data_IF_588664761060
#
_entry.id   IF_588664761060
#
_cell.length_a   1.000
_cell.length_b   1.000
_cell.length_c   1.000
_cell.angle_alpha   90.00
_cell.angle_beta   90.00
_cell.angle_gamma   90.00
#
_symmetry.space_group_name_H-M   'P 1'
#
loop_
_entity.id
_entity.type
_entity.pdbx_description
1 polymer ?
#
# COMPACT_ATOMS: atom_id res chain seq x y z
N UNK A 1 -20.03 -18.03 -21.21
CA UNK A 1 -19.55 -16.70 -20.56
C UNK A 1 -18.53 -16.90 -19.51
N UNK A 2 -17.75 -16.44 -20.09
CA UNK A 2 -16.31 -15.61 -19.16
C UNK A 2 -15.98 -15.74 -17.39
N UNK A 3 -15.29 -15.99 -16.88
CA UNK A 3 -14.98 -15.91 -15.37
C UNK A 3 -15.23 -14.58 -15.08
N UNK A 4 -14.63 -13.79 -15.96
CA UNK A 4 -14.31 -12.48 -15.62
C UNK A 4 -15.37 -11.71 -16.10
N UNK A 5 -16.45 -11.95 -16.91
CA UNK A 5 -17.97 -10.96 -16.97
C UNK A 5 -18.90 -11.36 -15.99
N UNK A 6 -18.75 -12.57 -14.88
CA UNK A 6 -19.47 -13.04 -13.64
C UNK A 6 -19.31 -12.20 -13.24
N UNK A 7 -17.66 -11.79 -12.55
CA UNK A 7 -17.37 -10.63 -11.71
C UNK A 7 -17.87 -8.99 -11.88
N UNK A 8 -17.76 -8.79 -13.22
CA UNK A 8 -18.09 -7.34 -13.33
C UNK A 8 -19.75 -7.26 -13.51
N UNK A 9 -20.66 -8.23 -13.84
CA UNK A 9 -21.64 -8.50 -13.62
C UNK A 9 -22.20 -8.64 -12.20
N UNK A 10 -22.00 -8.95 -10.90
CA UNK A 10 -21.89 -9.14 -9.49
C UNK A 10 -22.64 -8.00 -9.34
N UNK A 11 -24.46 -8.07 -8.21
CA UNK A 11 -24.98 -7.58 -7.82
C UNK A 11 -24.41 -6.75 -6.61
N UNK A 12 -23.75 -7.95 -5.98
CA UNK A 12 -22.62 -7.54 -4.70
C UNK A 12 -21.96 -6.59 -4.90
N UNK A 13 -21.38 -6.80 -5.80
CA UNK A 13 -20.11 -5.52 -6.21
C UNK A 13 -21.07 -3.98 -6.88
N UNK A 14 -22.10 -4.42 -7.64
CA UNK A 14 -22.73 -2.99 -8.04
C UNK A 14 -23.05 -2.08 -6.57
N UNK A 15 -23.70 -2.87 -5.52
CA UNK A 15 -24.79 -2.35 -4.96
C UNK A 15 -23.29 -1.48 -3.98
N UNK A 16 -22.34 -2.73 -3.19
CA UNK A 16 -20.68 -1.98 -2.79
C UNK A 16 -20.36 -0.30 -3.31
N UNK A 17 -20.45 -0.19 -4.65
CA UNK A 17 -20.16 0.83 -5.41
C UNK A 17 -20.80 1.79 -4.94
N UNK A 18 -22.28 1.24 -5.73
CA UNK A 18 -23.15 2.86 -5.55
C UNK A 18 -23.43 3.06 -4.22
N UNK A 19 -23.28 2.12 -2.84
CA UNK A 19 -23.21 2.73 -1.67
C UNK A 19 -22.12 3.65 -1.70
N UNK A 20 -21.05 3.13 -2.03
CA UNK A 20 -19.57 4.11 -1.53
C UNK A 20 -19.64 5.41 -2.15
N UNK A 21 -19.93 5.76 -3.28
CA UNK A 21 -19.45 6.48 -4.79
C UNK A 21 -20.96 7.11 -4.36
N UNK A 22 -22.02 7.13 -3.78
CA UNK A 22 -23.35 7.99 -3.49
C UNK A 22 -23.18 9.09 -2.69
N UNK A 23 -22.42 8.83 -1.70
CA UNK A 23 -22.38 9.74 -0.31
C UNK A 23 -21.40 10.87 -0.71
N UNK A 24 -22.05 11.77 -0.21
CA UNK A 24 -21.51 13.55 -0.12
C UNK A 24 -19.36 13.42 0.19
N UNK A 25 -19.76 12.07 1.85
CA UNK A 25 -19.10 11.93 2.40
C UNK A 25 -17.54 11.20 1.97
N UNK A 26 -17.96 10.73 0.66
CA UNK A 26 -16.84 9.58 -0.26
C UNK A 26 -16.11 10.99 -0.96
N UNK A 27 -17.06 12.07 -1.63
CA UNK A 27 -16.06 13.13 -2.10
C UNK A 27 -15.50 13.86 -1.48
N UNK A 28 -15.94 14.29 0.06
CA UNK A 28 -15.14 15.16 0.82
C UNK A 28 -14.02 14.56 1.33
N UNK A 29 -13.73 12.97 1.40
CA UNK A 29 -12.94 12.49 1.37
C UNK A 29 -11.42 12.26 0.58
N UNK A 30 -11.57 12.24 -0.75
CA UNK A 30 -10.95 12.54 -1.56
C UNK A 30 -10.49 14.17 -1.36
N UNK A 31 -11.14 14.94 -1.55
CA UNK A 31 -11.09 16.63 -1.76
C UNK A 31 -10.23 16.65 -0.13
N UNK A 32 -10.17 16.39 0.69
CA UNK A 32 -9.43 16.16 1.82
C UNK A 32 -7.81 15.74 1.47
N UNK A 33 -7.71 14.17 0.51
CA UNK A 33 -6.79 13.69 0.47
C UNK A 33 -5.82 14.58 -0.07
N UNK A 34 -6.08 14.91 -1.81
CA UNK A 34 -5.79 16.00 -2.69
C UNK A 34 -5.43 17.66 -1.87
N UNK A 35 -6.36 17.92 -0.77
CA UNK A 35 -5.37 19.06 0.08
C UNK A 35 -4.78 18.72 0.60
N UNK A 36 -4.25 17.77 1.34
CA UNK A 36 -2.85 17.32 2.37
C UNK A 36 -1.94 16.80 1.52
N UNK A 37 -2.17 16.36 0.32
CA UNK A 37 -1.18 16.45 -0.92
C UNK A 37 -0.63 16.97 -1.39
N UNK A 38 -1.57 18.19 -1.84
CA UNK A 38 -1.11 19.67 -2.69
C UNK A 38 -0.80 20.45 -1.84
N UNK A 39 -1.53 20.74 -0.28
CA UNK A 39 -0.71 21.44 0.64
C UNK A 39 0.55 21.11 0.88
N UNK A 40 0.84 19.78 0.99
CA UNK A 40 2.03 19.62 1.40
C UNK A 40 2.79 19.94 0.78
N UNK A 41 3.07 18.86 -0.71
CA UNK A 41 3.84 20.07 -1.85
C UNK A 41 3.59 21.19 -2.21
N UNK A 42 3.00 22.03 -2.24
CA UNK A 42 3.57 23.33 -1.97
C UNK A 42 4.15 24.37 -0.71
N UNK A 43 3.92 23.68 0.46
CA UNK A 43 4.78 23.95 1.69
C UNK A 43 5.86 23.36 1.38
N UNK A 44 6.66 21.79 0.73
CA UNK A 44 7.97 21.73 0.26
C UNK A 44 8.36 22.62 -0.51
N UNK A 45 7.53 22.99 -2.13
CA UNK A 45 7.83 23.91 -2.73
C UNK A 45 8.28 25.03 -2.12
N UNK A 46 7.53 25.95 -0.84
CA UNK A 46 8.23 26.87 -0.61
C UNK A 46 9.32 26.72 0.19
N UNK A 47 9.79 25.63 0.88
CA UNK A 47 10.70 25.46 1.61
C UNK A 47 11.78 25.47 0.46
N UNK A 48 11.90 24.77 -0.57
CA UNK A 48 13.14 24.29 -1.25
C UNK A 48 13.33 25.73 -1.95
N UNK A 49 12.39 26.92 -2.35
CA UNK A 49 12.30 27.55 -3.00
C UNK A 49 13.59 29.05 -1.98
N UNK A 50 13.37 28.62 -0.58
CA UNK A 50 14.52 29.36 0.43
C UNK A 50 15.73 29.08 0.32
N UNK A 51 15.66 27.88 0.62
CA UNK A 51 17.37 26.83 0.30
C UNK A 51 17.95 27.22 -0.79
N UNK A 52 17.13 27.03 -1.86
CA UNK A 52 18.09 27.02 -3.90
C UNK A 52 17.31 29.01 -3.98
N UNK A 53 18.86 29.36 -4.28
CA UNK A 53 18.72 30.63 -4.41
C UNK A 53 17.12 30.97 -5.60
N UNK A 54 16.67 31.96 -5.21
CA UNK A 54 15.71 32.50 -5.65
C UNK A 54 15.31 32.88 -6.86
N UNK A 55 14.67 31.85 -7.49
CA UNK A 55 14.68 32.22 -9.24
C UNK A 55 14.21 30.69 -9.91
N UNK A 56 15.24 29.74 -9.88
CA UNK A 56 14.65 28.82 -10.64
C UNK A 56 14.41 27.06 -9.86
N UNK A 57 13.27 27.08 -10.07
CA UNK A 57 13.09 25.26 -9.68
C UNK A 57 14.00 24.74 -10.91
N UNK A 58 15.13 24.09 -10.55
CA UNK A 58 15.64 23.35 -11.99
C UNK A 58 14.94 21.64 -11.62
N UNK A 59 15.98 21.00 -12.47
CA UNK A 59 15.39 19.40 -12.44
C UNK A 59 15.66 18.66 -11.42
N UNK A 60 16.52 19.34 -10.66
CA UNK A 60 16.97 18.02 -9.30
C UNK A 60 15.66 18.56 -8.11
N UNK A 61 15.27 19.92 -7.76
CA UNK A 61 14.56 20.27 -6.67
C UNK A 61 13.06 19.80 -7.17
N UNK A 62 13.05 19.44 -8.17
CA UNK A 62 11.65 18.87 -9.17
C UNK A 62 11.74 17.46 -9.13
N UNK A 63 12.76 16.55 -8.84
CA UNK A 63 12.70 15.28 -8.82
C UNK A 63 12.76 14.95 -7.11
N UNK A 64 13.38 15.87 -6.43
CA UNK A 64 12.95 15.62 -4.63
C UNK A 64 11.25 15.76 -4.28
N UNK A 65 10.88 17.12 -4.92
CA UNK A 65 9.34 17.12 -4.51
C UNK A 65 8.41 15.51 -5.32
N UNK A 66 9.07 15.31 -6.60
CA UNK A 66 8.58 13.92 -6.08
C UNK A 66 8.56 13.21 -5.65
N UNK A 67 10.00 12.85 -5.25
CA UNK A 67 10.09 11.94 -4.18
C UNK A 67 9.20 12.29 -3.12
N UNK A 68 9.24 13.28 -2.46
CA UNK A 68 8.32 13.51 -1.27
C UNK A 68 6.94 13.58 -1.62
N UNK A 69 6.20 13.72 -2.70
CA UNK A 69 5.04 13.54 -2.93
C UNK A 69 4.30 12.06 -2.80
N UNK A 70 5.39 11.55 -3.67
CA UNK A 70 5.47 9.82 -3.39
C UNK A 70 5.36 9.33 -2.48
N UNK A 71 6.45 9.68 -1.47
CA UNK A 71 6.33 9.48 -0.15
C UNK A 71 5.49 9.88 0.91
N UNK A 72 4.91 10.84 0.23
CA UNK A 72 3.10 11.24 1.45
C UNK A 72 2.02 10.44 1.01
N UNK A 73 2.11 10.37 -0.42
CA UNK A 73 1.11 9.78 -1.13
C UNK A 73 1.05 8.13 -0.76
N UNK A 74 2.31 7.50 -0.48
CA UNK A 74 2.09 5.72 0.03
C UNK A 74 1.58 6.00 1.40
N UNK A 75 2.03 7.36 2.19
CA UNK A 75 1.95 7.50 3.68
C UNK A 75 0.17 7.09 3.89
N UNK A 76 -0.41 8.37 3.08
CA UNK A 76 -1.45 8.13 3.07
C UNK A 76 -2.33 7.11 2.70
N UNK A 77 -2.17 5.95 1.44
CA UNK A 77 -2.43 5.21 1.15
C UNK A 77 -2.85 4.29 2.40
N UNK A 78 -1.25 4.35 2.83
CA UNK A 78 -0.97 2.67 4.09
C UNK A 78 -1.89 3.48 4.93
N UNK A 79 -2.34 4.29 5.37
CA UNK A 79 -3.30 4.90 6.82
C UNK A 79 -4.86 5.00 6.34
N UNK A 80 -5.02 4.75 5.25
CA UNK A 80 -6.60 4.84 4.94
C UNK A 80 -7.01 3.51 4.29
N UNK A 81 -6.27 2.66 4.10
CA UNK A 81 -6.29 0.95 3.66
C UNK A 81 -7.09 0.63 4.66
N UNK A 82 -6.18 0.35 6.26
CA UNK A 82 -7.15 -0.32 6.87
C UNK A 82 -8.18 0.23 7.31
N UNK A 83 -8.39 1.60 7.82
CA UNK A 83 -9.86 2.09 7.88
C UNK A 83 -10.92 1.71 6.72
N UNK A 84 -10.87 1.46 5.41
CA UNK A 84 -11.89 1.00 4.78
C UNK A 84 -12.12 -0.81 4.85
N UNK A 85 -10.93 -1.51 4.96
CA UNK A 85 -11.07 -2.32 4.91
C UNK A 85 -10.87 -3.52 5.79
N UNK A 86 -10.94 -3.28 6.79
CA UNK A 86 -10.51 -3.68 8.16
C UNK A 86 -11.48 -4.36 9.05
N UNK A 87 -12.84 -3.37 8.59
CA UNK A 87 -14.55 -3.35 9.07
C UNK A 87 -15.15 -4.12 8.34
N UNK A 88 -14.81 -4.95 7.09
CA UNK A 88 -15.61 -5.05 6.04
C UNK A 88 -16.71 -6.27 6.48
N UNK A 89 -16.19 -7.25 6.92
CA UNK A 89 -17.09 -8.62 7.36
C UNK A 89 -17.19 -8.68 8.76
N UNK A 90 -16.27 -7.76 9.47
CA UNK A 90 -16.55 -7.99 11.05
C UNK A 90 -18.07 -6.79 11.37
N UNK A 91 -17.73 -5.70 11.03
CA UNK A 91 -18.83 -5.01 10.48
C UNK A 91 -20.05 -5.62 10.34
N UNK A 92 -20.30 -6.42 9.02
CA UNK A 92 -21.05 -6.85 8.92
C UNK A 92 -22.12 -8.15 9.91
N UNK A 93 -20.68 -8.42 10.49
CA UNK A 93 -21.08 -9.93 11.62
C UNK A 93 -21.78 -9.18 13.14
N UNK A 94 -20.91 -8.08 12.90
CA UNK A 94 -21.68 -6.72 14.44
C UNK A 94 -23.17 -6.52 14.14
N UNK A 95 -23.64 -6.24 13.03
CA UNK A 95 -24.54 -5.71 12.51
C UNK A 95 -25.92 -6.89 12.57
N UNK A 96 -25.43 -8.26 12.50
CA UNK A 96 -25.78 -9.33 12.41
C UNK A 96 -26.23 -9.41 10.65
N UNK A 97 -25.74 -8.57 10.15
CA UNK A 97 -26.45 -8.92 8.41
C UNK A 97 -25.24 -9.82 7.41
N UNK A 98 -24.39 -10.31 8.24
CA UNK A 98 -23.41 -11.17 7.54
C UNK A 98 -24.05 -12.55 7.42
N UNK A 99 -25.24 -12.89 8.42
CA UNK A 99 -25.78 -14.56 8.09
C UNK A 99 -26.69 -14.27 6.81
N UNK A 100 -27.56 -13.07 7.03
CA UNK A 100 -28.52 -12.69 5.09
C UNK A 100 -27.76 -12.85 3.86
N UNK A 101 -26.16 -12.76 4.11
CA UNK A 101 -25.21 -12.09 3.21
C UNK A 101 -25.46 -14.09 2.67
N UNK A 102 -24.73 -14.49 3.92
CA UNK A 102 -24.28 -16.65 3.84
C UNK A 102 -25.45 -16.69 3.20
N UNK A 103 -26.47 -16.42 3.50
CA UNK A 103 -28.29 -17.22 3.17
C UNK A 103 -28.05 -17.17 0.96
N UNK A 104 -27.04 -16.15 0.20
CA UNK A 104 -27.28 -16.07 -0.77
C UNK A 104 -26.50 -17.10 -1.57
N UNK A 105 -26.53 -17.87 -2.63
CA UNK A 105 -26.14 -18.90 -3.69
C UNK A 105 -24.48 -18.08 -3.79
N UNK A 106 -24.00 -17.04 -3.21
CA UNK A 106 -22.84 -16.68 -3.73
C UNK A 106 -21.43 -17.12 -3.03
N UNK A 107 -20.41 -17.54 -4.09
CA UNK A 107 -19.31 -18.29 -3.03
C UNK A 107 -18.84 -17.69 -2.00
N UNK A 108 -17.64 -18.23 -1.44
CA UNK A 108 -17.09 -17.02 -0.14
C UNK A 108 -15.95 -16.42 -0.80
N UNK A 109 -15.47 -16.70 -2.07
CA UNK A 109 -14.28 -16.45 -3.23
C UNK A 109 -15.14 -15.12 -3.73
N UNK A 110 -16.08 -15.09 -4.05
CA UNK A 110 -17.16 -13.80 -4.74
C UNK A 110 -17.06 -12.87 -3.90
N UNK A 111 -17.48 -13.49 -2.59
CA UNK A 111 -17.98 -12.31 -1.54
C UNK A 111 -16.73 -11.18 -0.43
N UNK A 112 -15.97 -12.37 -0.38
CA UNK A 112 -14.14 -11.49 -0.23
C UNK A 112 -13.91 -10.65 -1.10
N UNK A 113 -13.52 -11.03 -2.64
CA UNK A 113 -12.93 -10.09 -3.92
C UNK A 113 -13.87 -8.93 -3.92
N UNK A 114 -15.27 -9.06 -3.76
CA UNK A 114 -16.14 -7.95 -4.17
C UNK A 114 -16.39 -6.74 -3.05
N UNK A 115 -16.18 -7.29 -1.91
CA UNK A 115 -15.44 -6.38 -0.89
C UNK A 115 -13.90 -5.77 -1.05
N UNK A 116 -13.09 -6.51 -1.03
CA UNK A 116 -11.75 -6.18 -1.15
C UNK A 116 -12.33 -4.99 -2.55
N UNK A 117 -12.38 -5.13 -3.76
CA UNK A 117 -12.33 -4.74 -4.54
C UNK A 117 -13.35 -3.41 -4.62
N UNK A 118 -14.48 -3.35 -3.71
CA UNK A 118 -15.25 -1.85 -3.54
C UNK A 118 -14.78 -1.22 -2.75
N UNK A 119 -13.94 -1.78 -1.70
CA UNK A 119 -13.26 -0.98 -0.58
C UNK A 119 -11.54 0.06 -1.11
N UNK A 120 -11.46 -1.29 -2.28
CA UNK A 120 -10.19 -0.73 -2.72
C UNK A 120 -10.22 0.50 -4.08
N UNK A 121 -11.42 0.45 -4.88
CA UNK A 121 -11.76 1.37 -5.47
C UNK A 121 -12.14 2.90 -5.48
N UNK A 122 -12.33 2.99 -4.13
CA UNK A 122 -12.06 4.37 -3.56
C UNK A 122 -11.13 4.75 -3.41
N UNK A 123 -9.63 3.87 -3.08
CA UNK A 123 -8.39 4.63 -3.27
C UNK A 123 -8.12 4.71 -4.49
N UNK A 124 -8.83 3.80 -5.41
CA UNK A 124 -8.28 3.93 -6.66
C UNK A 124 -8.45 5.19 -6.80
N UNK A 125 -9.47 5.44 -7.32
CA UNK A 125 -9.72 6.77 -7.34
C UNK A 125 -9.24 8.34 -6.94
N UNK A 126 -8.99 7.93 -5.54
CA UNK A 126 -7.68 9.13 -4.93
C UNK A 126 -6.90 9.06 -5.47
N UNK A 127 -5.53 7.99 -6.28
CA UNK A 127 -4.51 7.53 -6.40
C UNK A 127 -4.63 8.77 -7.80
N UNK A 128 -5.48 8.29 -8.42
CA UNK A 128 -5.74 8.63 -9.80
C UNK A 128 -6.00 10.36 -9.92
N UNK A 129 -6.85 10.34 -9.09
CA UNK A 129 -7.20 11.89 -8.92
C UNK A 129 -6.00 12.85 -8.17
N UNK A 130 -4.94 12.35 -7.71
CA UNK A 130 -3.59 13.34 -7.76
C UNK A 130 -2.70 13.10 -8.72
N UNK A 131 -2.79 12.79 -9.96
CA UNK A 131 -2.04 12.83 -11.31
C UNK A 131 -2.48 14.24 -11.63
N UNK A 132 -2.93 14.72 -11.60
CA UNK A 132 -2.75 16.66 -11.52
C UNK A 132 -1.70 17.29 -11.14
N UNK A 133 -1.86 16.90 -10.55
CA UNK A 133 -0.51 17.30 -8.88
C UNK A 133 0.74 16.92 -9.47
N UNK A 134 0.95 15.20 -9.93
CA UNK A 134 2.21 15.15 -10.13
C UNK A 134 2.67 16.13 -11.49
N UNK A 135 1.36 16.18 -12.43
CA UNK A 135 1.62 17.40 -13.82
C UNK A 135 2.84 18.26 -13.51
N UNK A 136 1.92 18.97 -11.94
CA UNK A 136 3.44 20.16 -11.69
C UNK A 136 4.72 19.54 -11.90
N UNK A 137 5.19 18.58 -11.65
CA UNK A 137 6.25 18.37 -11.74
C UNK A 137 7.60 18.01 -12.91
N UNK A 138 6.10 17.49 -13.86
CA UNK A 138 6.73 16.92 -15.53
C UNK A 138 6.94 19.21 -16.06
N UNK A 139 6.37 19.94 -15.26
CA UNK A 139 6.62 21.46 -16.11
C UNK A 139 7.97 21.46 -15.57
N UNK A 140 8.46 21.17 -14.04
CA UNK A 140 9.93 21.75 -13.91
C UNK A 140 11.21 20.83 -14.54
N UNK A 141 10.75 19.71 -15.25
CA UNK A 141 11.67 18.22 -15.57
C UNK A 141 12.12 17.50 -14.62
N UNK A 142 13.10 16.69 -15.29
CA UNK A 142 13.68 15.72 -14.22
C UNK A 142 13.20 14.44 -13.83
N UNK A 143 12.26 14.09 -14.18
CA UNK A 143 11.26 12.76 -13.47
C UNK A 143 10.43 12.12 -15.18
N UNK A 144 10.71 10.98 -15.52
CA UNK A 144 10.67 10.19 -16.44
C UNK A 144 8.92 10.04 -16.24
N UNK A 145 8.32 9.79 -17.21
CA UNK A 145 7.00 9.04 -17.19
C UNK A 145 7.03 7.80 -16.40
N UNK A 146 8.34 6.67 -16.99
CA UNK A 146 7.83 5.58 -16.19
C UNK A 146 8.52 5.63 -15.22
N UNK A 147 9.05 6.55 -14.44
CA UNK A 147 9.15 6.59 -12.89
C UNK A 147 8.09 6.42 -12.35
N UNK A 148 7.07 7.65 -12.72
CA UNK A 148 5.15 8.08 -12.37
C UNK A 148 4.42 6.58 -12.34
N UNK A 149 4.36 5.84 -13.46
CA UNK A 149 4.15 4.68 -13.46
C UNK A 149 4.70 3.51 -12.51
N UNK A 150 6.31 3.49 -11.85
CA UNK A 150 6.40 2.86 -11.56
C UNK A 150 6.27 2.80 -9.65
N UNK A 151 6.38 4.06 -9.58
CA UNK A 151 6.22 4.97 -8.16
C UNK A 151 4.48 4.17 -8.09
N UNK A 152 3.20 4.17 -8.85
CA UNK A 152 1.54 4.02 -8.46
C UNK A 152 1.67 2.55 -8.74
N UNK A 153 2.85 1.96 -9.39
CA UNK A 153 2.82 0.74 -9.22
C UNK A 153 2.80 -0.31 -7.82
N UNK A 154 3.96 0.48 -6.95
CA UNK A 154 4.34 0.33 -6.04
C UNK A 154 3.07 0.73 -4.73
N UNK A 155 2.84 1.95 -5.03
CA UNK A 155 1.69 2.44 -4.31
C UNK A 155 -0.05 1.44 -4.07
N UNK A 156 -0.12 0.95 -5.49
CA UNK A 156 -1.48 -0.18 -5.91
C UNK A 156 -0.82 -1.80 -5.60
N UNK A 157 0.27 -1.99 -4.99
CA UNK A 157 0.52 -3.57 -4.88
C UNK A 157 0.60 -3.05 -2.96
N UNK A 158 0.86 -2.33 -2.77
CA UNK A 158 1.11 -2.10 -1.14
C UNK A 158 -0.42 -1.84 -0.63
N UNK A 159 -1.19 -1.19 -1.38
CA UNK A 159 -2.71 -0.44 -0.94
C UNK A 159 -3.48 -2.44 -1.55
N UNK A 160 -3.23 -3.22 -2.26
CA UNK A 160 -3.66 -4.27 -2.70
C UNK A 160 -3.48 -5.37 -1.17
N UNK A 161 -1.67 -5.14 -0.94
CA UNK A 161 -1.67 -6.29 0.21
C UNK A 161 -2.45 -5.59 1.70
N UNK A 162 -2.33 -4.67 2.07
CA UNK A 162 -2.85 -3.81 2.67
C UNK A 162 -4.02 -4.20 2.95
N UNK A 163 -4.76 -4.04 2.20
CA UNK A 163 -6.21 -4.10 1.72
C UNK A 163 -6.60 -5.61 2.50
N UNK A 164 -6.10 -6.51 1.62
CA UNK A 164 -6.07 -8.10 1.92
C UNK A 164 -5.85 -8.80 2.98
N UNK A 165 -4.72 -7.79 3.81
CA UNK A 165 -4.67 -8.11 5.29
C UNK A 165 -5.70 -7.44 6.41
N UNK A 166 -6.47 -6.55 5.74
CA UNK A 166 -7.91 -5.77 6.46
C UNK A 166 -8.66 -7.02 6.28
N UNK A 167 -9.18 -7.56 5.09
CA UNK A 167 -9.94 -8.04 4.63
C UNK A 167 -9.77 -9.42 5.41
N UNK A 168 -8.52 -9.81 5.36
CA UNK A 168 -8.22 -11.36 6.68
C UNK A 168 -8.25 -10.96 7.74
N UNK A 169 -7.82 -10.17 8.80
CA UNK A 169 -8.73 -9.80 9.91
C UNK A 169 -9.95 -9.44 10.23
N UNK A 170 -10.63 -9.16 9.20
CA UNK A 170 -12.13 -8.52 9.74
C UNK A 170 -12.97 -10.27 9.27
N UNK A 171 -12.15 -10.87 8.61
CA UNK A 171 -13.30 -12.32 8.73
C UNK A 171 -12.45 -13.05 10.03
N UNK A 172 -11.56 -13.33 10.53
CA UNK A 172 -10.85 -14.06 11.77
C UNK A 172 -11.27 -13.23 13.25
N UNK A 173 -11.36 -12.26 13.15
CA UNK A 173 -11.37 -11.38 14.48
C UNK A 173 -12.81 -10.66 13.97
N UNK A 174 -13.61 -11.41 14.93
CA UNK A 174 -15.34 -10.96 15.22
C UNK A 174 -15.69 -9.54 15.61
N UNK A 175 -14.86 -8.71 16.35
CA UNK A 175 -15.10 -7.15 16.28
C UNK A 175 -14.49 -6.38 15.72
N UNK A 176 -15.31 -5.48 14.96
CA UNK A 176 -14.57 -4.77 14.20
C UNK A 176 -13.32 -3.79 14.74
N UNK A 177 -13.21 -3.02 16.01
CA UNK A 177 -12.32 -2.19 16.58
C UNK A 177 -11.08 -3.12 16.44
N UNK A 178 -11.15 -4.87 17.08
CA UNK A 178 -9.75 -5.01 17.27
C UNK A 178 -9.04 -5.30 15.91
N UNK A 179 -9.88 -5.90 15.10
CA UNK A 179 -9.77 -6.27 13.44
C UNK A 179 -9.16 -4.88 13.13
N UNK A 180 -9.92 -3.62 13.20
CA UNK A 180 -8.73 -2.53 12.49
C UNK A 180 -7.27 -2.45 13.44
N UNK A 181 -7.27 -2.25 14.75
CA UNK A 181 -6.16 -2.31 15.54
C UNK A 181 -4.96 -3.05 14.77
N UNK A 182 -5.40 -4.44 14.27
CA UNK A 182 -4.84 -5.33 14.56
C UNK A 182 -4.14 -5.11 12.70
N UNK A 183 -5.32 -4.44 11.95
CA UNK A 183 -4.44 -4.14 10.61
C UNK A 183 -3.53 -2.91 10.27
N UNK A 184 -3.94 -1.87 11.68
CA UNK A 184 -2.92 -0.88 11.65
C UNK A 184 -1.86 -1.42 11.86
N UNK A 185 -1.67 -2.25 13.15
CA UNK A 185 -0.73 -2.81 13.32
C UNK A 185 0.26 -3.09 12.39
N UNK A 186 0.07 -4.36 11.87
CA UNK A 186 0.59 -5.03 10.60
C UNK A 186 1.08 -3.93 9.47
N UNK A 187 0.14 -3.34 9.37
CA UNK A 187 0.84 -1.85 8.62
C UNK A 187 1.98 -1.15 9.06
N UNK A 188 1.85 -0.76 10.46
CA UNK A 188 2.70 -0.24 11.19
C UNK A 188 4.23 -1.06 11.24
N UNK A 189 3.93 -2.24 11.26
CA UNK A 189 5.00 -3.14 11.41
C UNK A 189 6.02 -3.15 9.83
N UNK A 190 5.20 -3.38 8.76
CA UNK A 190 5.66 -2.81 7.50
C UNK A 190 6.10 -1.72 7.03
N UNK A 191 5.83 -0.78 7.38
CA UNK A 191 5.73 0.24 7.10
C UNK A 191 7.30 1.05 7.65
N UNK A 192 6.93 1.30 9.13
CA UNK A 192 7.99 1.30 9.68
C UNK A 192 8.61 0.22 10.67
N UNK A 193 8.36 -0.86 10.59
CA UNK A 193 8.89 -1.86 11.77
C UNK A 193 10.11 -2.20 10.84
N UNK A 194 9.77 -2.59 9.80
CA UNK A 194 11.59 -3.31 8.84
C UNK A 194 12.39 -2.04 8.67
N UNK A 195 12.04 -1.07 8.74
CA UNK A 195 12.95 0.27 8.57
C UNK A 195 14.01 0.16 10.25
N UNK A 196 13.01 -0.11 11.23
CA UNK A 196 14.09 0.08 12.48
C UNK A 196 14.54 -0.82 12.74
N UNK A 197 13.78 -1.83 12.48
CA UNK A 197 14.08 -3.16 12.47
C UNK A 197 15.95 -3.26 11.79
N UNK A 198 16.31 -2.63 10.44
CA UNK A 198 17.25 -2.68 9.78
C UNK A 198 18.46 -1.75 10.55
N UNK A 199 17.87 -0.69 10.96
CA UNK A 199 18.99 0.93 10.95
C UNK A 199 19.15 0.49 12.91
N UNK A 200 18.31 -0.16 13.67
CA UNK A 200 18.88 -0.90 15.09
C UNK A 200 19.88 -1.94 15.15
N UNK A 201 19.61 -2.83 14.16
CA UNK A 201 20.29 -4.41 13.93
C UNK A 201 21.26 -3.44 13.24
N UNK A 202 21.10 -3.16 12.37
CA UNK A 202 22.10 -2.92 11.05
C UNK A 202 23.54 -2.08 11.62
N UNK A 203 23.11 -1.05 12.46
CA UNK A 203 24.24 -0.65 13.67
C UNK A 203 25.01 -1.11 14.15
N UNK A 204 24.48 -2.15 15.47
CA UNK A 204 24.79 -3.06 15.95
C UNK A 204 25.86 -4.12 15.17
N UNK A 205 25.60 -4.57 14.26
CA UNK A 205 26.04 -5.18 13.04
C UNK A 205 27.13 -4.98 12.45
N UNK A 206 27.24 -3.66 11.81
CA UNK A 206 28.36 -2.73 11.57
C UNK A 206 29.08 -2.03 12.41
N UNK A 207 28.47 -1.59 13.44
CA UNK A 207 29.67 -1.61 14.66
C UNK A 207 30.51 -2.90 15.34
N UNK A 208 30.21 -3.93 14.85
CA UNK A 208 31.16 -5.41 14.92
C UNK A 208 32.40 -5.70 14.23
N UNK A 209 32.10 -5.09 12.84
CA UNK A 209 33.03 -6.30 12.03
C UNK A 209 33.09 -4.70 10.35
N UNK A 210 33.87 -4.28 10.20
CA UNK A 210 34.45 -3.43 8.89
C UNK A 210 34.03 -3.87 7.68
N UNK A 211 34.02 -5.52 7.74
CA UNK A 211 33.37 -5.98 6.83
C UNK A 211 32.14 -6.71 6.92
N UNK A 212 31.25 -6.44 6.93
CA UNK A 212 29.99 -7.39 7.38
C UNK A 212 29.63 -7.84 6.04
N UNK A 213 29.98 -9.39 6.78
CA UNK A 213 29.81 -10.55 5.77
C UNK A 213 28.20 -11.24 4.70
N UNK A 214 28.25 -11.95 4.16
CA UNK A 214 26.94 -12.13 3.18
C UNK A 214 25.61 -12.19 4.05
N UNK A 215 25.59 -12.54 5.57
CA UNK A 215 24.30 -12.40 6.03
C UNK A 215 23.90 -11.27 6.53
N UNK A 216 24.85 -10.41 6.45
CA UNK A 216 24.64 -9.22 7.36
C UNK A 216 23.49 -8.43 5.97
N UNK A 217 24.10 -8.73 4.48
CA UNK A 217 23.70 -7.99 3.63
C UNK A 217 22.01 -8.47 2.98
N UNK A 218 21.79 -9.74 3.17
CA UNK A 218 20.80 -10.58 3.20
C UNK A 218 19.99 -10.20 4.54
N UNK A 219 20.13 -10.12 5.38
CA UNK A 219 19.27 -9.84 6.59
C UNK A 219 18.87 -8.35 5.93
N UNK A 220 19.64 -7.13 5.83
CA UNK A 220 19.33 -5.95 5.56
C UNK A 220 18.17 -5.62 4.17
N UNK A 221 18.33 -6.58 3.18
CA UNK A 221 17.53 -6.66 2.22
C UNK A 221 16.44 -7.24 2.11
N UNK A 222 16.10 -8.42 2.82
CA UNK A 222 14.99 -9.07 3.43
C UNK A 222 13.89 -8.45 4.06
N UNK A 223 14.55 -7.68 4.89
CA UNK A 223 13.64 -6.66 6.37
C UNK A 223 13.48 -5.33 5.21
N UNK A 224 14.10 -4.62 4.21
CA UNK A 224 14.01 -3.37 3.26
C UNK A 224 13.37 -3.47 1.93
N UNK A 225 13.08 -4.66 1.59
CA UNK A 225 12.07 -5.20 0.42
C UNK A 225 10.40 -5.47 0.86
N UNK A 226 10.93 -5.45 2.65
CA UNK A 226 9.13 -5.41 3.07
C UNK A 226 8.57 -3.85 2.97
N UNK A 227 9.41 -2.79 3.10
CA UNK A 227 9.52 -1.36 3.37
C UNK A 227 8.93 -0.67 2.36
N UNK A 228 7.51 -0.67 1.53
CA UNK A 228 6.76 0.27 0.68
C UNK A 228 7.71 1.68 0.45
N UNK A 229 7.60 2.94 1.59
CA UNK A 229 8.46 3.73 1.39
C UNK A 229 10.08 3.41 0.64
N UNK A 230 10.38 2.41 1.33
CA UNK A 230 12.10 2.75 0.81
C UNK A 230 11.94 1.88 -0.58
N UNK A 231 11.19 1.11 -1.21
CA UNK A 231 11.21 0.45 -2.27
C UNK A 231 11.18 1.42 -3.49
N UNK A 232 10.05 2.45 -2.68
CA UNK A 232 9.51 3.62 -3.29
C UNK A 232 11.10 4.45 -3.85
N UNK A 233 11.63 4.74 -3.06
CA UNK A 233 13.16 5.68 -3.12
C UNK A 233 14.11 4.37 -4.36
N UNK A 234 13.98 3.09 -3.44
CA UNK A 234 14.52 2.56 -4.48
C UNK A 234 14.69 2.65 -6.18
N UNK A 235 13.09 2.72 -6.32
CA UNK A 235 12.62 2.69 -7.82
C UNK A 235 13.13 4.41 -8.33
N UNK A 236 12.92 5.43 -7.43
CA UNK A 236 13.02 6.37 -7.84
C UNK A 236 13.96 7.09 -7.94
N UNK A 237 15.34 6.33 -7.20
CA UNK A 237 16.78 6.91 -6.96
C UNK A 237 17.52 5.31 -6.53
N UNK A 238 17.75 4.50 -8.20
CA UNK A 238 18.16 4.04 -7.73
C UNK A 238 20.14 3.57 -7.44
N UNK A 239 20.54 4.96 -7.83
CA UNK A 239 21.97 5.45 -7.48
C UNK A 239 22.51 5.66 -6.59
N UNK A 240 21.65 6.33 -5.15
CA UNK A 240 21.59 6.40 -4.02
C UNK A 240 21.70 4.94 -3.21
N UNK A 241 20.21 4.42 -3.40
CA UNK A 241 20.23 3.50 -2.54
C UNK A 241 21.89 2.19 -3.47
N UNK A 242 21.99 2.24 -4.13
CA UNK A 242 23.06 1.49 -4.76
C UNK A 242 24.56 2.08 -4.09
N UNK A 243 24.53 3.61 -3.66
CA UNK A 243 25.78 4.34 -3.16
C UNK A 243 25.98 3.66 -1.25
N UNK A 244 24.49 3.85 -0.73
CA UNK A 244 24.08 3.27 0.47
C UNK A 244 24.58 1.43 0.93
N UNK A 245 24.29 0.98 -0.29
CA UNK A 245 24.33 -0.59 -0.12
C UNK A 245 25.31 -1.15 -0.52
N UNK A 246 26.21 -0.52 -1.13
CA UNK A 246 27.50 -0.86 -2.01
C UNK A 246 28.47 -1.84 -1.05
N UNK A 247 28.39 -3.15 -1.31
CA UNK A 247 29.56 -4.16 -1.08
C UNK A 247 30.62 -4.50 -2.44
N UNK A 248 31.89 -4.17 -2.14
CA UNK A 248 32.63 -4.95 -3.23
C UNK A 248 32.30 -6.42 -3.38
N UNK A 249 32.08 -6.93 -4.23
CA UNK A 249 31.67 -8.44 -4.56
C UNK A 249 30.53 -8.50 -4.70
N UNK A 250 29.29 -8.15 -4.41
CA UNK A 250 28.25 -8.22 -4.69
C UNK A 250 27.35 -7.61 -5.91
N UNK A 251 27.64 -8.20 -6.86
CA UNK A 251 26.30 -7.75 -7.81
C UNK A 251 25.65 -7.24 -7.31
N UNK A 252 25.24 -5.49 -7.65
CA UNK A 252 24.23 -4.60 -7.76
C UNK A 252 23.00 -4.84 -8.36
N UNK A 253 22.71 -6.29 -8.41
CA UNK A 253 22.07 -7.01 -9.28
C UNK A 253 20.90 -7.63 -8.45
N UNK A 254 20.41 -7.55 -7.32
CA UNK A 254 18.98 -8.03 -6.49
C UNK A 254 18.40 -6.55 -6.40
N UNK A 255 17.05 -6.22 -7.63
CA UNK A 255 16.30 -4.88 -7.67
C UNK A 255 15.14 -5.27 -5.95
N UNK A 256 15.69 -4.43 -5.44
CA UNK A 256 14.35 -4.54 -4.21
C UNK A 256 12.96 -4.61 -4.76
N UNK A 257 12.86 -3.98 -6.06
CA UNK A 257 11.43 -3.95 -6.21
C UNK A 257 11.06 -5.45 -6.54
N UNK A 258 12.09 -6.00 -7.21
CA UNK A 258 11.82 -7.67 -7.38
C UNK A 258 11.12 -8.70 -6.55
N UNK A 259 12.06 -8.39 -5.07
CA UNK A 259 11.82 -8.75 -3.74
C UNK A 259 10.26 -8.71 -2.99
N UNK A 260 10.13 -7.50 -2.71
CA UNK A 260 9.20 -6.25 -3.38
C UNK A 260 7.98 -7.17 -3.74
N UNK A 261 7.70 -7.18 -5.11
CA UNK A 261 6.54 -7.46 -5.61
C UNK A 261 6.20 -9.51 -5.61
N UNK A 262 7.25 -9.78 -5.29
CA UNK A 262 7.37 -11.89 -5.23
C UNK A 262 6.53 -11.35 -3.71
N UNK A 263 7.08 -11.00 -2.51
CA UNK A 263 6.36 -11.30 -1.17
C UNK A 263 5.41 -10.44 -0.80
N UNK A 264 4.76 -9.31 -1.96
CA UNK A 264 3.59 -8.71 -1.22
C UNK A 264 2.44 -9.55 -2.19
N UNK A 265 2.77 -9.94 -3.35
CA UNK A 265 2.09 -10.20 -4.08
C UNK A 265 1.53 -12.02 -3.02
N UNK A 266 2.63 -12.65 -2.91
CA UNK A 266 2.80 -13.62 -1.80
C UNK A 266 1.59 -13.36 -0.05
N UNK A 267 1.75 -12.60 0.16
CA UNK A 267 1.29 -12.02 1.39
C UNK A 267 -0.17 -11.77 0.83
N UNK A 268 -0.53 -10.94 -0.53
CA UNK A 268 -2.10 -10.96 -0.83
C UNK A 268 -2.54 -12.07 -0.90
N UNK A 269 -1.95 -13.48 -1.77
CA UNK A 269 -2.58 -14.38 -1.90
C UNK A 269 -2.56 -15.19 -0.43
N UNK A 270 -1.87 -15.18 0.49
CA UNK A 270 -2.11 -16.27 1.52
C UNK A 270 -2.82 -15.40 2.12
N UNK A 271 -3.48 -14.03 2.51
CA UNK A 271 -4.41 -13.67 3.29
C UNK A 271 -5.79 -13.17 2.64
N UNK A 272 -5.68 -13.35 1.27
CA UNK A 272 -7.07 -13.53 0.70
C UNK A 272 -7.55 -15.19 0.77
N UNK A 273 -6.59 -16.05 0.81
CA UNK A 273 -6.87 -17.42 0.63
C UNK A 273 -6.76 -18.10 2.49
N UNK A 274 -6.57 -17.53 3.34
CA UNK A 274 -7.10 -17.85 4.63
C UNK A 274 -8.52 -16.67 4.89
N UNK A 275 -8.36 -15.51 4.30
CA UNK A 275 -10.04 -14.88 4.39
C UNK A 275 -11.11 -15.84 4.13
N UNK A 276 -10.92 -16.77 2.65
CA UNK A 276 -11.92 -17.36 2.05
C UNK A 276 -12.13 -18.39 2.74
N UNK A 277 -10.77 -19.41 3.25
CA UNK A 277 -11.52 -20.44 4.12
C UNK A 277 -12.29 -20.51 5.22
N UNK A 278 -12.01 -19.08 6.47
CA UNK A 278 -12.76 -18.78 7.70
C UNK A 278 -14.01 -17.83 7.03
N UNK A 279 -14.52 -17.80 6.21
CA UNK A 279 -15.85 -16.53 6.17
C UNK A 279 -16.41 -17.87 6.42
N UNK A 280 -17.23 -19.14 5.65
CA UNK A 280 -17.38 -20.20 5.95
C UNK A 280 -16.84 -21.15 7.17
N UNK A 281 -17.36 -21.70 8.16
CA UNK A 281 -17.17 -22.45 9.11
C UNK A 281 -17.69 -24.02 8.30
N UNK A 282 -16.77 -24.45 8.01
CA UNK A 282 -17.12 -26.08 7.39
C UNK A 282 -17.55 -26.72 8.55
N UNK A 283 -18.92 -26.98 8.52
CA UNK A 283 -20.19 -27.66 9.31
C UNK A 283 -19.30 -29.05 9.59
N UNK A 284 -18.73 -29.54 10.60
CA UNK A 284 -18.19 -30.53 10.83
C UNK A 284 -19.76 -31.67 10.68
N UNK A 285 -19.63 -32.39 10.11
CA UNK A 285 -20.68 -33.38 9.85
C UNK A 285 -20.28 -34.26 11.18
N UNK A 286 -21.31 -34.24 11.71
CA UNK A 286 -21.23 -34.98 12.84
C UNK A 286 -21.37 -36.78 12.26
N UNK A 287 -20.86 -37.49 12.06
CA UNK A 287 -20.75 -38.83 11.95
C UNK A 287 -21.45 -39.64 13.06
#
# INVERSE_FOLDING_TARGET
MNRLTILFINPVLNKEFKLRFRSFKSYLGIFFYLLVLGGASLGFMGILSQVGRIGNIGSEESRYLFIFMSLGQIGLISFMTPGLTAGTISGERERQTLNILLTTQQSSTTIILSKLISSLSYLLVAIFSSLPLYSLVFLYGGVSPISVLASFGVQILTMLTIGSLGVMFSTIIRRTMISVIATYATMLALVIGAALIVLLFGSILLGYNQNPGSGVFWFRYLFLMLNPPVVTISVLEPQFFSQMFYQPGHAAGTSLWIGFVLSYIGITILSLWIAIQKLRPKMKSRG
#
